data_IF_848516547704
#
_entry.id   IF_848516547704
#
_cell.length_a   1.000
_cell.length_b   1.000
_cell.length_c   1.000
_cell.angle_alpha   90.00
_cell.angle_beta   90.00
_cell.angle_gamma   90.00
#
_symmetry.space_group_name_H-M   'P 1'
#
loop_
_entity.id
_entity.type
_entity.pdbx_description
1 polymer ?
#
# COMPACT_ATOMS: atom_id res chain seq x y z
N UNK A 1 13.50 -21.22 2.42
CA UNK A 1 12.87 -20.57 1.41
C UNK A 1 13.32 -19.23 1.47
N UNK A 2 15.04 -19.08 1.17
CA UNK A 2 15.68 -17.51 1.27
C UNK A 2 14.95 -16.68 -0.37
N UNK A 3 14.91 -17.68 -0.95
CA UNK A 3 14.77 -17.02 -2.69
C UNK A 3 13.24 -16.13 -2.63
N UNK A 4 12.23 -16.52 -1.85
CA UNK A 4 11.27 -15.78 -2.06
C UNK A 4 10.78 -14.90 -1.01
N UNK A 5 12.06 -14.47 0.14
CA UNK A 5 11.91 -13.31 0.83
C UNK A 5 12.03 -11.83 0.03
N UNK A 6 11.41 -10.92 1.08
CA UNK A 6 11.70 -9.44 0.91
C UNK A 6 13.15 -9.24 0.23
N UNK A 7 13.72 -8.54 -0.30
CA UNK A 7 14.87 -8.42 -0.31
C UNK A 7 15.54 -7.87 1.00
N UNK A 8 15.31 -7.03 1.64
CA UNK A 8 16.11 -6.40 2.74
C UNK A 8 16.14 -7.03 4.14
N UNK A 9 15.36 -8.19 3.96
CA UNK A 9 14.49 -9.75 4.60
C UNK A 9 15.30 -10.90 4.72
N UNK A 10 16.03 -10.68 3.75
CA UNK A 10 17.06 -12.38 3.04
C UNK A 10 18.21 -12.72 3.96
N UNK A 11 18.67 -11.63 4.61
CA UNK A 11 20.13 -11.99 5.67
C UNK A 11 20.17 -12.11 6.77
N UNK A 12 18.66 -12.54 7.37
CA UNK A 12 18.95 -12.76 8.89
C UNK A 12 17.88 -13.78 8.94
N UNK A 13 18.27 -14.40 10.24
CA UNK A 13 17.56 -16.08 10.48
C UNK A 13 16.08 -15.42 11.32
N UNK A 14 15.97 -13.95 11.85
CA UNK A 14 14.33 -13.92 12.00
C UNK A 14 13.86 -13.10 11.18
N UNK A 15 14.14 -12.94 9.78
CA UNK A 15 13.70 -11.99 8.47
C UNK A 15 11.81 -12.14 8.42
N UNK A 16 11.15 -13.34 8.94
CA UNK A 16 10.03 -13.78 8.79
C UNK A 16 9.12 -12.75 9.95
N UNK A 17 9.70 -12.71 11.05
CA UNK A 17 8.86 -11.96 12.16
C UNK A 17 9.23 -10.65 11.98
N UNK A 18 10.65 -9.81 11.06
CA UNK A 18 10.81 -8.37 11.32
C UNK A 18 10.12 -7.97 9.62
N UNK A 19 9.83 -8.95 9.08
CA UNK A 19 8.92 -8.77 7.79
C UNK A 19 7.56 -8.23 8.14
N UNK A 20 6.56 -9.47 9.10
CA UNK A 20 5.73 -9.06 9.39
C UNK A 20 5.53 -7.57 10.96
N UNK A 21 5.91 -7.53 11.47
CA UNK A 21 6.66 -6.66 12.10
C UNK A 21 6.24 -5.21 11.66
N UNK A 22 6.69 -4.94 10.79
CA UNK A 22 7.00 -4.13 9.85
C UNK A 22 5.80 -3.86 8.38
N UNK A 23 5.43 -4.90 8.30
CA UNK A 23 4.30 -4.67 7.53
C UNK A 23 2.97 -4.19 7.86
N UNK A 24 2.30 -4.00 8.76
CA UNK A 24 1.21 -3.59 9.25
C UNK A 24 1.21 -2.12 9.34
N UNK A 25 -0.28 -1.79 8.55
CA UNK A 25 -0.39 -0.70 9.11
C UNK A 25 -0.22 -0.02 10.17
N UNK A 26 0.79 1.30 10.33
CA UNK A 26 1.04 1.80 12.08
C UNK A 26 -0.32 2.57 12.23
N UNK A 27 -0.17 2.47 13.89
CA UNK A 27 -1.62 3.46 14.43
C UNK A 27 -1.75 4.65 14.73
N UNK A 28 -0.42 5.59 14.13
CA UNK A 28 -0.49 7.38 13.41
C UNK A 28 -0.79 7.23 12.55
N UNK A 29 -1.30 6.20 11.39
CA UNK A 29 -2.10 6.71 10.04
C UNK A 29 -3.24 7.67 10.62
N UNK A 30 -4.00 8.09 9.64
CA UNK A 30 -5.45 8.83 9.59
C UNK A 30 -6.64 8.05 9.69
N UNK A 31 -7.34 8.08 10.47
CA UNK A 31 -8.70 6.86 10.15
C UNK A 31 -8.39 6.08 10.51
N UNK A 32 -7.05 5.18 11.20
CA UNK A 32 -6.63 3.54 11.42
C UNK A 32 -7.79 3.38 12.40
N UNK A 33 -8.06 3.95 13.74
CA UNK A 33 -8.60 3.46 14.84
C UNK A 33 -10.01 3.23 14.07
N UNK A 34 -10.88 4.01 13.39
CA UNK A 34 -12.07 3.71 12.64
C UNK A 34 -12.18 2.93 11.67
N UNK A 35 -11.15 2.63 11.17
CA UNK A 35 -10.90 1.62 10.35
C UNK A 35 -11.08 -0.15 10.98
N UNK A 36 -10.06 0.18 11.75
CA UNK A 36 -10.60 -0.90 12.69
C UNK A 36 -11.81 -1.29 13.31
N UNK A 37 -12.33 -0.20 13.69
CA UNK A 37 -13.66 -0.72 14.71
C UNK A 37 -14.38 -0.92 13.17
N UNK A 38 -14.79 -1.03 12.13
CA UNK A 38 -15.20 -0.88 11.05
C UNK A 38 -15.35 -2.15 10.83
N UNK A 39 -13.63 -2.57 10.64
CA UNK A 39 -13.21 -4.09 10.13
C UNK A 39 -13.44 -5.41 11.17
N UNK A 40 -14.20 -4.59 12.59
CA UNK A 40 -14.14 -5.50 13.89
C UNK A 40 -12.83 -6.25 14.56
N UNK A 41 -11.28 -5.54 14.40
CA UNK A 41 -10.36 -6.02 14.26
C UNK A 41 -9.98 -4.77 15.69
N UNK A 42 -9.20 -5.91 17.01
CA UNK A 42 -8.42 -4.68 17.70
C UNK A 42 -6.84 -3.70 17.40
N UNK A 43 -6.74 -4.70 16.48
CA UNK A 43 -5.06 -3.87 16.14
C UNK A 43 -5.02 -3.90 14.73
N UNK A 44 -3.80 -3.42 14.37
CA UNK A 44 -3.55 -3.51 12.77
C UNK A 44 -2.65 -4.70 12.39
N UNK A 45 -2.66 -5.41 13.33
CA UNK A 45 -1.64 -6.75 13.28
C UNK A 45 -3.05 -8.04 12.77
N UNK A 46 -4.38 -7.51 13.87
CA UNK A 46 -5.24 -8.50 13.78
C UNK A 46 -5.96 -7.89 11.56
N UNK A 47 -5.60 -6.58 11.65
CA UNK A 47 -6.25 -6.31 10.39
C UNK A 47 -5.23 -7.02 9.51
N UNK A 48 -4.21 -6.76 9.32
CA UNK A 48 -3.06 -7.47 8.34
C UNK A 48 -3.31 -9.04 7.98
N UNK A 49 -3.66 -9.85 9.53
CA UNK A 49 -3.97 -11.30 8.95
C UNK A 49 -5.15 -11.57 8.53
N UNK A 50 -6.41 -10.67 8.51
CA UNK A 50 -7.63 -10.67 8.02
C UNK A 50 -7.37 -10.51 6.50
N UNK A 51 -6.25 -9.82 6.09
CA UNK A 51 -5.88 -9.21 4.54
C UNK A 51 -5.25 -10.23 4.06
N UNK A 52 -4.92 -11.54 5.07
CA UNK A 52 -3.83 -12.19 4.34
C UNK A 52 -2.34 -11.71 4.23
N UNK A 53 -1.95 -10.13 4.54
CA UNK A 53 -0.71 -9.37 4.61
C UNK A 53 -0.87 -9.07 3.27
N UNK A 54 -1.86 -9.78 2.16
CA UNK A 54 -1.80 -8.80 0.68
C UNK A 54 -1.36 -7.22 0.15
N UNK A 55 -0.70 -6.85 -0.23
CA UNK A 55 -0.28 -5.50 -0.51
C UNK A 55 -0.17 -5.43 -2.19
N UNK A 56 -0.04 -4.07 -2.28
CA UNK A 56 0.16 -3.70 -3.93
C UNK A 56 1.42 -3.39 -4.19
N UNK A 57 2.52 -3.06 -2.89
CA UNK A 57 3.55 -2.67 -3.35
C UNK A 57 4.44 -3.81 -3.68
N UNK A 58 3.78 -5.22 -3.23
CA UNK A 58 4.75 -6.32 -3.54
C UNK A 58 4.08 -7.91 -3.54
N UNK A 59 4.18 -8.96 -3.53
CA UNK A 59 3.02 -10.03 -4.11
C UNK A 59 4.06 -10.96 -3.29
N UNK A 60 3.91 -10.69 -1.86
CA UNK A 60 4.11 -11.65 -0.74
C UNK A 60 2.60 -11.72 0.05
N UNK A 61 2.20 -12.74 0.87
CA UNK A 61 1.12 -13.38 1.55
C UNK A 61 1.57 -14.51 2.19
N UNK A 62 0.40 -14.46 3.23
CA UNK A 62 0.11 -15.47 4.30
C UNK A 62 -0.75 -16.46 3.95
N UNK A 63 -0.57 -17.99 3.41
CA UNK A 63 -1.31 -18.59 3.20
C UNK A 63 -2.02 -19.55 5.06
N UNK A 64 -3.19 -19.60 4.91
CA UNK A 64 -3.41 -20.42 6.28
C UNK A 64 -3.25 -21.50 5.92
N UNK A 65 -2.97 -22.45 6.53
CA UNK A 65 -2.46 -23.88 6.83
C UNK A 65 -3.45 -24.60 6.41
N UNK A 66 -4.03 -25.65 5.59
CA UNK A 66 -5.20 -26.39 5.55
C UNK A 66 -5.95 -25.56 4.67
N UNK A 67 -6.02 -24.38 4.13
CA UNK A 67 -6.63 -23.83 3.14
C UNK A 67 -6.57 -24.02 1.56
N UNK A 68 -7.54 -23.92 1.09
CA UNK A 68 -7.39 -24.39 -0.77
C UNK A 68 -7.25 -23.06 -1.14
N UNK A 69 -6.51 -21.75 -0.93
CA UNK A 69 -6.49 -20.50 -1.14
C UNK A 69 -4.75 -20.74 -2.07
N UNK A 70 -5.20 -19.92 -3.85
CA UNK A 70 -4.01 -19.89 -3.78
C UNK A 70 -4.17 -18.35 -4.66
N UNK A 71 -2.25 -17.89 -5.16
CA UNK A 71 -2.27 -16.79 -5.59
C UNK A 71 -3.75 -15.80 -6.54
N UNK A 72 -3.84 -16.83 -7.59
CA UNK A 72 -4.83 -16.80 -8.36
C UNK A 72 -5.94 -16.34 -7.76
N UNK A 73 -6.49 -16.90 -6.66
CA UNK A 73 -7.56 -16.04 -5.94
C UNK A 73 -7.79 -15.08 -5.25
N UNK A 74 -6.16 -14.63 -4.54
CA UNK A 74 -6.80 -13.52 -3.64
C UNK A 74 -5.41 -12.57 -4.42
N UNK A 75 -5.23 -12.28 -5.63
CA UNK A 75 -3.89 -11.65 -5.34
C UNK A 75 -5.13 -10.27 -6.01
N UNK A 76 -4.01 -9.12 -5.38
CA UNK A 76 -4.92 -8.07 -5.32
C UNK A 76 -4.83 -7.40 -6.81
N UNK A 77 -3.29 -7.77 -7.65
CA UNK A 77 -3.22 -7.33 -9.20
C UNK A 77 -4.11 -8.30 -10.15
N UNK A 78 -4.98 -9.17 -9.79
CA UNK A 78 -5.72 -10.28 -10.83
C UNK A 78 -7.32 -10.10 -10.67
N UNK A 79 -7.35 -9.67 -9.37
CA UNK A 79 -8.65 -9.60 -9.09
C UNK A 79 -9.38 -8.05 -8.28
N UNK A 80 -10.49 -7.39 -8.48
CA UNK A 80 -11.11 -6.47 -7.83
C UNK A 80 -11.02 -6.17 -6.03
N UNK A 81 -10.80 -5.23 -5.65
CA UNK A 81 -10.89 -5.17 -3.88
C UNK A 81 -11.54 -3.67 -3.83
N UNK A 82 -12.17 -3.43 -2.10
CA UNK A 82 -12.68 -2.48 -2.39
C UNK A 82 -11.22 -1.70 -1.16
N UNK A 83 -10.69 -0.16 -1.30
CA UNK A 83 -10.03 0.21 -0.47
C UNK A 83 -10.99 1.09 0.66
N UNK A 84 -10.74 1.77 1.61
CA UNK A 84 -11.19 2.53 2.62
C UNK A 84 -11.81 3.98 2.25
N UNK A 85 -11.32 4.38 1.37
CA UNK A 85 -11.71 5.70 0.62
C UNK A 85 -12.13 5.35 -0.53
N UNK A 86 -12.84 6.25 -1.41
CA UNK A 86 -13.63 6.59 -2.54
C UNK A 86 -12.97 8.32 -3.14
N UNK A 87 -12.63 8.49 -4.36
CA UNK A 87 -12.94 9.44 -5.15
C UNK A 87 -14.30 10.49 -5.68
N UNK A 88 -14.41 11.59 -4.96
CA UNK A 88 -15.76 12.06 -5.11
C UNK A 88 -16.08 12.41 -6.62
N UNK A 89 -17.54 11.93 -6.80
CA UNK A 89 -17.64 11.98 -7.93
C UNK A 89 -17.33 10.63 -9.38
N UNK A 90 -16.49 10.18 -8.83
CA UNK A 90 -15.94 8.70 -9.98
C UNK A 90 -16.75 7.58 -8.98
N UNK A 91 -17.47 6.98 -9.39
CA UNK A 91 -17.40 5.85 -9.20
C UNK A 91 -16.32 4.40 -8.97
N UNK A 92 -16.31 3.96 -7.82
CA UNK A 92 -15.09 3.13 -8.24
C UNK A 92 -15.66 2.09 -8.68
N UNK A 93 -14.64 1.83 -9.76
CA UNK A 93 -15.16 0.26 -10.79
C UNK A 93 -15.53 -1.08 -10.10
N UNK A 94 -16.85 -1.14 -9.53
CA UNK A 94 -17.27 -2.28 -9.20
C UNK A 94 -17.83 -2.92 -10.58
N UNK A 95 -17.22 -4.14 -11.22
CA UNK A 95 -17.09 -5.18 -12.36
C UNK A 95 -18.51 -5.77 -11.54
N UNK A 96 -19.88 -6.36 -12.39
CA UNK A 96 -20.37 -7.57 -11.92
C UNK A 96 -19.79 -8.65 -11.39
N UNK A 97 -18.60 -9.09 -11.10
CA UNK A 97 -17.83 -10.02 -10.68
C UNK A 97 -17.49 -9.80 -9.09
N UNK A 98 -17.06 -10.71 -8.65
CA UNK A 98 -17.03 -11.17 -7.04
C UNK A 98 -16.02 -10.10 -7.15
N UNK A 99 -16.06 -8.50 -6.28
CA UNK A 99 -15.36 -8.11 -5.70
C UNK A 99 -14.75 -9.11 -4.30
N UNK A 100 -13.08 -8.90 -4.29
CA UNK A 100 -12.69 -9.46 -3.19
C UNK A 100 -12.45 -8.89 -1.48
N UNK A 101 -12.79 -9.86 -0.89
CA UNK A 101 -13.30 -9.81 0.48
C UNK A 101 -11.71 -9.11 1.25
N UNK A 102 -10.82 -9.06 0.65
CA UNK A 102 -9.69 -8.60 1.12
C UNK A 102 -9.47 -7.03 1.06
N UNK A 103 -8.62 -6.16 1.36
CA UNK A 103 -7.95 -5.16 0.99
C UNK A 103 -6.44 -4.97 1.15
N UNK A 104 -5.91 -4.06 -0.20
CA UNK A 104 -4.85 -3.94 0.12
C UNK A 104 -4.05 -3.00 1.20
N UNK A 105 -5.00 -2.41 1.97
CA UNK A 105 -4.78 -0.79 2.84
C UNK A 105 -4.31 -1.29 4.20
N UNK A 106 -4.58 -2.43 4.88
CA UNK A 106 -3.73 -3.09 6.19
C UNK A 106 -2.01 -3.34 5.73
N UNK A 107 -1.71 -3.00 4.97
CA UNK A 107 -0.15 -2.72 4.31
C UNK A 107 0.51 -1.08 4.15
N UNK A 108 -0.62 -0.51 4.10
CA UNK A 108 -0.14 0.87 4.26
C UNK A 108 0.51 1.61 5.18
N UNK A 109 1.72 2.19 4.56
CA UNK A 109 3.01 2.53 5.81
C UNK A 109 2.84 4.18 5.45
N UNK A 110 3.43 4.65 6.72
CA UNK A 110 3.51 6.20 7.12
C UNK A 110 1.86 6.77 7.54
N UNK A 111 2.07 8.15 7.86
CA UNK A 111 0.93 8.62 8.86
C UNK A 111 -0.06 9.46 8.21
N UNK A 112 -0.10 9.43 7.10
CA UNK A 112 -1.27 10.29 6.13
C UNK A 112 -2.32 9.15 5.72
N UNK A 113 -3.64 9.53 6.05
CA UNK A 113 -4.69 8.85 5.85
C UNK A 113 -4.45 8.88 4.16
N UNK A 114 -4.37 7.10 3.38
CA UNK A 114 -4.19 6.54 2.45
C UNK A 114 -5.39 5.20 2.33
N UNK A 115 -5.67 5.24 0.84
CA UNK A 115 -5.98 4.21 0.74
C UNK A 115 -5.93 3.77 -0.75
N UNK A 116 -5.89 2.27 -1.87
CA UNK A 116 -5.94 1.65 -2.43
C UNK A 116 -7.30 2.05 -3.24
N UNK A 117 -7.43 2.22 -4.24
CA UNK A 117 -8.68 2.00 -5.43
C UNK A 117 -8.65 1.77 -6.47
N UNK A 118 -9.49 1.45 -6.92
CA UNK A 118 -9.68 0.83 -9.04
C UNK A 118 -10.76 1.92 -9.18
N UNK A 119 -9.93 2.65 -10.68
CA UNK A 119 -10.59 3.57 -11.38
C UNK A 119 -10.42 2.76 -12.76
N UNK A 120 -11.68 2.20 -13.31
CA UNK A 120 -11.50 1.58 -14.66
C UNK A 120 -10.17 0.57 -14.74
N UNK A 121 -10.66 -0.68 -13.94
CA UNK A 121 -9.63 -1.89 -13.51
C UNK A 121 -8.01 -1.24 -12.97
N UNK A 122 -7.85 -0.25 -13.23
CA UNK A 122 -6.55 0.99 -12.75
C UNK A 122 -6.27 0.79 -11.07
N UNK A 123 -5.33 0.46 -10.75
CA UNK A 123 -5.00 0.72 -9.48
C UNK A 123 -4.47 2.24 -9.29
N UNK A 124 -4.38 2.72 -7.75
CA UNK A 124 -4.24 4.09 -7.93
C UNK A 124 -4.47 3.91 -6.37
N UNK A 125 -3.29 4.88 -5.35
CA UNK A 125 -2.93 4.76 -4.72
C UNK A 125 -3.29 6.49 -3.96
N UNK A 126 -4.30 6.77 -3.53
CA UNK A 126 -4.95 7.83 -3.01
C UNK A 126 -4.33 8.25 -1.41
N UNK A 127 -3.80 9.64 -1.04
CA UNK A 127 -3.16 10.62 0.14
C UNK A 127 -4.01 11.55 0.13
N UNK A 128 -4.54 11.28 1.51
CA UNK A 128 -4.96 12.98 2.13
C UNK A 128 -3.76 13.90 2.48
N UNK A 129 -4.66 14.52 3.10
CA UNK A 129 -3.84 15.46 3.74
C UNK A 129 -3.84 14.90 5.85
N UNK A 130 -2.57 15.59 5.88
CA UNK A 130 -2.59 15.67 7.66
C UNK A 130 -3.70 16.14 8.39
N UNK A 131 -4.21 17.51 8.02
CA UNK A 131 -5.08 18.51 8.30
C UNK A 131 -5.55 19.53 7.11
N UNK A 132 -6.72 20.48 7.65
CA UNK A 132 -7.44 21.87 6.63
C UNK A 132 -6.48 22.39 5.43
N UNK A 133 -5.34 22.91 6.75
CA UNK A 133 -4.19 24.14 5.99
C UNK A 133 -2.95 22.60 5.70
N UNK A 134 -2.91 21.85 5.30
CA UNK A 134 -1.86 20.90 5.09
C UNK A 134 -1.19 21.07 3.22
N UNK A 135 -0.39 20.91 3.03
CA UNK A 135 0.08 21.35 1.45
C UNK A 135 0.60 20.15 0.82
N UNK A 136 0.17 18.68 1.61
CA UNK A 136 1.29 17.80 1.30
C UNK A 136 0.58 17.25 0.01
N UNK A 137 -0.66 16.88 -0.33
CA UNK A 137 -1.10 16.76 -1.44
C UNK A 137 -0.89 17.69 -3.12
N UNK A 138 -1.00 19.17 -2.20
CA UNK A 138 -0.28 19.97 -3.57
C UNK A 138 1.20 20.28 -3.95
N UNK A 139 1.94 19.76 -2.87
CA UNK A 139 3.48 19.65 -2.56
C UNK A 139 3.77 18.49 -3.59
N UNK A 140 3.33 17.39 -3.24
CA UNK A 140 3.23 15.98 -4.65
C UNK A 140 2.92 16.45 -6.12
N UNK A 141 1.95 17.06 -6.39
CA UNK A 141 1.50 17.56 -7.56
C UNK A 141 2.45 18.44 -8.04
N UNK A 142 2.85 19.33 -7.56
CA UNK A 142 3.94 20.66 -7.87
C UNK A 142 5.20 19.72 -8.07
N UNK A 143 5.45 18.67 -7.20
CA UNK A 143 7.07 18.31 -7.59
C UNK A 143 6.83 17.31 -8.92
N UNK A 144 5.38 16.49 -9.13
CA UNK A 144 5.24 16.34 -10.36
C UNK A 144 5.22 17.13 -11.20
N UNK A 145 4.85 18.30 -11.71
CA UNK A 145 4.85 19.41 -12.90
C UNK A 145 6.26 19.69 -13.08
N UNK A 146 6.90 19.80 -11.85
CA UNK A 146 8.02 20.53 -12.06
C UNK A 146 8.98 19.07 -12.81
N UNK A 147 9.07 18.17 -12.30
CA UNK A 147 9.71 16.91 -12.91
C UNK A 147 9.19 16.72 -14.69
N UNK A 148 7.98 16.85 -14.31
CA UNK A 148 7.60 17.00 -16.25
C UNK A 148 8.05 18.26 -16.97
N UNK A 149 7.99 19.40 -16.70
CA UNK A 149 8.78 20.63 -16.94
C UNK A 149 10.42 20.43 -17.14
N UNK A 150 10.70 19.36 -16.28
CA UNK A 150 12.25 19.01 -16.85
C UNK A 150 12.34 17.68 -17.67
N UNK A 151 11.72 17.28 -18.62
CA UNK A 151 11.58 16.11 -18.80
C UNK A 151 12.22 15.14 -18.28
N UNK A 152 11.84 14.75 -16.61
CA UNK A 152 12.42 13.75 -16.47
C UNK A 152 11.83 13.02 -16.16
N UNK A 153 11.44 11.13 -16.75
CA UNK A 153 11.03 10.55 -16.98
C UNK A 153 10.04 9.46 -15.53
N UNK A 154 11.15 9.38 -14.49
CA UNK A 154 11.30 7.88 -13.63
C UNK A 154 10.53 9.05 -12.25
N UNK A 155 9.55 9.29 -12.22
CA UNK A 155 8.79 9.92 -10.98
C UNK A 155 7.23 9.49 -10.83
N UNK A 156 6.53 9.33 -9.70
CA UNK A 156 5.10 9.14 -9.14
C UNK A 156 4.44 10.29 -9.76
N UNK A 157 3.84 10.36 -10.87
CA UNK A 157 2.72 11.47 -11.44
C UNK A 157 1.72 11.42 -10.57
N UNK A 158 1.77 13.05 -9.83
CA UNK A 158 0.58 13.06 -8.88
C UNK A 158 -0.74 13.63 -9.48
N UNK A 159 -1.94 13.82 -9.36
CA UNK A 159 -2.86 14.78 -9.63
C UNK A 159 -3.85 14.75 -8.30
N UNK A 160 -4.45 16.05 -8.09
CA UNK A 160 -5.61 16.48 -7.48
C UNK A 160 -6.24 15.94 -7.16
N UNK A 161 -7.19 15.79 -6.34
CA UNK A 161 -8.77 14.78 -6.63
C UNK A 161 -9.58 15.23 -5.17
N UNK A 162 -10.82 15.24 -4.88
CA UNK A 162 -11.66 15.40 -4.15
C UNK A 162 -11.68 13.75 -3.62
N UNK A 163 -11.21 13.28 -2.47
CA UNK A 163 -11.95 12.60 -1.53
C UNK A 163 -12.87 12.08 -1.03
N UNK A 164 -13.71 11.51 -1.23
CA UNK A 164 -15.18 11.00 -0.76
C UNK A 164 -14.73 10.40 1.09
N UNK A 165 -15.34 10.52 1.63
CA UNK A 165 -14.92 10.14 3.01
C UNK A 165 -13.41 10.21 3.91
N UNK A 166 -12.48 11.27 2.94
CA UNK A 166 -11.39 11.88 3.86
C UNK A 166 -11.89 12.59 4.55
N UNK A 167 -11.18 12.84 5.59
CA UNK A 167 -11.46 14.04 6.94
C UNK A 167 -11.31 15.61 6.15
N UNK A 168 -10.93 15.51 5.20
CA UNK A 168 -10.39 16.51 4.36
C UNK A 168 -10.71 16.40 2.83
N UNK A 169 -11.44 17.43 2.21
CA UNK A 169 -12.36 17.27 1.11
C UNK A 169 -11.60 16.67 -0.34
N UNK A 170 -10.07 16.98 0.11
CA UNK A 170 -9.26 16.69 -1.19
C UNK A 170 -8.01 15.90 -1.09
N UNK A 171 -7.16 15.72 -1.51
CA UNK A 171 -6.18 15.22 -1.61
C UNK A 171 -5.33 14.62 -2.95
N UNK A 172 -4.25 13.84 -2.99
CA UNK A 172 -3.69 13.55 -4.37
C UNK A 172 -3.91 12.21 -4.68
N UNK A 173 -3.60 11.41 -5.84
CA UNK A 173 -3.20 10.18 -6.64
C UNK A 173 -2.75 10.13 -7.73
N UNK A 174 -2.00 9.07 -7.51
CA UNK A 174 -0.86 8.37 -8.47
C UNK A 174 -1.38 6.72 -9.00
N UNK A 175 -1.13 6.81 -10.12
CA UNK A 175 -1.34 5.26 -10.97
C UNK A 175 -0.52 3.98 -9.95
N UNK A 176 -0.51 2.95 -9.45
CA UNK A 176 0.49 2.24 -9.16
C UNK A 176 1.24 1.66 -10.22
N UNK A 177 2.45 1.78 -10.09
CA UNK A 177 3.46 1.84 -10.75
C UNK A 177 4.23 0.22 -10.23
N UNK A 178 3.70 -0.25 -9.45
CA UNK A 178 4.13 -1.95 -9.70
C UNK A 178 3.08 -2.90 -9.73
N UNK A 179 3.62 -4.16 -9.51
CA UNK A 179 2.73 -5.63 -10.58
C UNK A 179 3.40 -6.92 -9.92
N UNK A 180 2.69 -7.70 -10.22
CA UNK A 180 3.04 -9.23 -10.04
C UNK A 180 4.87 -9.65 -10.30
N UNK A 181 5.35 -8.68 -11.21
CA UNK A 181 6.40 -8.60 -11.60
C UNK A 181 7.40 -7.46 -11.00
N UNK A 182 7.18 -6.69 -11.03
CA UNK A 182 7.62 -5.17 -9.62
C UNK A 182 7.16 -5.05 -8.45
N UNK A 183 7.76 -4.77 -7.72
CA UNK A 183 7.78 -4.97 -6.28
C UNK A 183 8.39 -3.42 -6.02
N UNK A 184 7.95 -2.99 -4.80
CA UNK A 184 8.44 -1.37 -4.47
C UNK A 184 9.48 -1.88 -3.06
N UNK A 185 11.03 -1.20 -3.46
CA UNK A 185 11.66 -1.01 -2.27
C UNK A 185 12.59 0.02 -2.38
N UNK A 186 12.03 0.24 -0.84
CA UNK A 186 12.82 1.40 -0.76
C UNK A 186 14.03 2.05 -0.78
N UNK A 187 14.79 2.86 -0.86
CA UNK A 187 16.21 3.31 -0.71
C UNK A 187 16.41 3.18 0.59
N UNK A 188 15.99 3.35 1.48
CA UNK A 188 16.09 2.47 2.97
C UNK A 188 16.62 1.26 3.22
N UNK A 189 15.60 0.47 2.39
CA UNK A 189 15.45 -0.94 2.65
C UNK A 189 17.16 -1.61 1.87
N UNK A 190 17.24 -0.56 0.98
CA UNK A 190 18.34 -0.96 -0.13
C UNK A 190 19.92 -0.74 0.71
N UNK A 191 20.22 0.60 1.19
CA UNK A 191 20.95 0.42 2.08
C UNK A 191 21.20 -0.32 3.35
N UNK A 192 20.09 0.26 3.97
CA UNK A 192 20.30 -1.04 5.07
C UNK A 192 20.66 -2.59 5.66
N UNK A 193 19.98 -3.08 4.01
CA UNK A 193 20.49 -4.48 3.51
C UNK A 193 22.34 -4.82 3.39
N UNK A 194 22.67 -3.59 2.97
CA UNK A 194 24.20 -3.22 2.57
C UNK A 194 24.91 -3.08 3.77
N UNK A 195 24.60 -2.48 4.37
CA UNK A 195 25.10 -2.52 5.64
C UNK A 195 25.47 -3.76 6.63
N UNK A 196 24.27 -4.51 6.93
CA UNK A 196 24.02 -5.70 7.24
C UNK A 196 24.85 -6.81 6.49
N UNK A 197 24.82 -6.55 5.54
CA UNK A 197 26.13 -7.93 4.71
C UNK A 197 27.29 -7.60 4.82
N UNK A 198 27.90 -6.37 5.40
CA UNK A 198 28.95 -6.21 5.99
C UNK A 198 29.57 -6.56 6.88
N UNK A 199 28.28 -6.19 8.25
CA UNK A 199 28.32 -6.65 9.52
C UNK A 199 28.70 -8.61 9.59
N UNK A 200 27.83 -8.96 8.37
CA UNK A 200 28.01 -10.36 8.86
C UNK A 200 29.26 -10.90 8.32
N UNK A 201 29.90 -10.01 7.27
CA UNK A 201 31.43 -10.89 6.62
C UNK A 201 32.70 -10.24 7.45
N UNK A 202 32.42 -9.77 8.58
CA UNK A 202 33.49 -9.52 9.74
C UNK A 202 33.34 -10.49 11.00
#
# INVERSE_FOLDING_TARGET
NQEIAPLQERICSDWIERWWNKRAVPLNQGKIREILEQQGVSCPEAYLVKNLGLSLTDFYWIRPLESGLTWKMVSLYQNEFRGNLEIAGKRASVSNGSTLMYTPDSTLQGALEKSWILLDHERYLLKGNRDAYSTESINEVFASQLHRMQEYDNYASYELMKIKGAKYDYGCYVKAFTSEQKELVSAYAVVTSEKQRNDCST
#
